data_IF_224643568751
#
_entry.id   IF_224643568751
#
_cell.length_a   1.000
_cell.length_b   1.000
_cell.length_c   1.000
_cell.angle_alpha   90.00
_cell.angle_beta   90.00
_cell.angle_gamma   90.00
#
_symmetry.space_group_name_H-M   'P 1'
#
loop_
_entity.id
_entity.type
_entity.pdbx_description
1 polymer ?
#
# COMPACT_ATOMS: atom_id res chain seq x y z
N UNK A 1 -38.77 -53.86 37.58
CA UNK A 1 -37.86 -53.53 36.65
C UNK A 1 -37.73 -52.90 36.15
N UNK A 2 -37.73 -50.79 36.92
CA UNK A 2 -37.54 -49.89 36.46
C UNK A 2 -36.62 -49.95 34.79
N UNK A 3 -37.09 -49.40 33.44
CA UNK A 3 -36.00 -48.96 32.37
C UNK A 3 -35.75 -47.53 32.79
N UNK A 4 -34.68 -47.66 32.75
CA UNK A 4 -33.96 -46.08 32.39
C UNK A 4 -33.48 -45.44 31.59
N UNK A 5 -34.14 -44.10 31.30
CA UNK A 5 -34.60 -43.55 30.03
C UNK A 5 -32.70 -42.33 30.07
N UNK A 6 -31.89 -43.29 28.87
CA UNK A 6 -30.97 -42.06 29.03
C UNK A 6 -31.35 -41.04 28.25
N UNK A 7 -31.27 -39.64 28.79
CA UNK A 7 -31.52 -38.55 28.54
C UNK A 7 -29.84 -38.00 27.61
N UNK A 8 -29.76 -38.09 26.18
CA UNK A 8 -28.61 -37.89 25.33
C UNK A 8 -28.72 -36.02 25.50
N UNK A 9 -28.03 -34.98 25.96
CA UNK A 9 -27.65 -34.28 26.41
C UNK A 9 -27.02 -33.63 24.64
N UNK A 10 -27.42 -33.16 23.21
CA UNK A 10 -26.78 -32.42 22.03
C UNK A 10 -26.24 -31.28 22.81
N UNK A 11 -25.43 -30.76 23.42
CA UNK A 11 -24.49 -29.41 23.16
C UNK A 11 -23.92 -29.39 21.81
N UNK A 12 -25.02 -27.80 21.24
CA UNK A 12 -24.65 -27.32 20.02
C UNK A 12 -24.00 -26.16 20.17
N UNK A 13 -22.54 -26.87 19.53
CA UNK A 13 -21.75 -25.60 19.50
C UNK A 13 -22.01 -25.00 18.45
N UNK A 14 -22.06 -23.65 19.01
CA UNK A 14 -22.20 -22.15 18.16
C UNK A 14 -21.51 -21.56 17.86
N UNK A 15 -21.08 -21.69 16.47
CA UNK A 15 -20.15 -21.17 16.04
C UNK A 15 -20.18 -19.77 15.85
N UNK A 16 -19.35 -19.11 16.45
CA UNK A 16 -19.08 -17.60 16.63
C UNK A 16 -18.78 -17.21 15.11
N UNK A 17 -19.38 -16.81 14.49
CA UNK A 17 -19.32 -16.02 13.13
C UNK A 17 -18.72 -14.87 13.82
N UNK A 18 -17.31 -14.47 13.57
CA UNK A 18 -16.45 -13.28 13.82
C UNK A 18 -17.18 -11.96 12.68
N UNK A 19 -18.13 -11.54 13.62
CA UNK A 19 -18.68 -10.06 13.05
C UNK A 19 -17.57 -9.20 12.33
N UNK A 20 -18.05 -9.38 10.85
CA UNK A 20 -16.98 -8.35 9.92
C UNK A 20 -16.87 -7.23 10.96
N UNK A 21 -15.48 -6.62 10.80
CA UNK A 21 -15.31 -5.02 11.57
C UNK A 21 -16.19 -4.23 10.40
N UNK A 22 -16.92 -3.39 10.88
CA UNK A 22 -17.58 -2.87 9.58
C UNK A 22 -16.52 -1.79 9.61
N UNK A 23 -17.00 -1.04 8.14
CA UNK A 23 -15.96 -0.24 8.00
C UNK A 23 -16.28 1.24 8.71
N UNK A 24 -15.61 2.33 9.12
CA UNK A 24 -15.31 2.92 9.50
C UNK A 24 -16.76 4.05 8.87
N UNK A 25 -17.27 4.49 9.10
CA UNK A 25 -17.96 5.39 8.36
C UNK A 25 -18.41 7.02 8.86
N UNK A 26 -18.04 7.62 7.65
CA UNK A 26 -17.96 9.53 8.12
C UNK A 26 -17.40 9.98 6.86
N UNK A 27 -17.20 11.35 7.18
CA UNK A 27 -16.72 12.20 6.60
C UNK A 27 -15.09 12.26 5.95
N UNK A 28 -14.65 11.15 6.85
CA UNK A 28 -12.57 11.12 7.10
C UNK A 28 -12.69 9.74 6.49
N UNK A 29 -13.36 9.12 5.73
CA UNK A 29 -13.59 7.75 5.26
C UNK A 29 -14.02 7.68 3.91
N UNK A 30 -13.83 8.03 3.00
CA UNK A 30 -14.42 7.40 1.42
C UNK A 30 -14.21 6.45 1.26
N UNK A 31 -15.41 5.58 0.59
CA UNK A 31 -15.65 4.30 0.59
C UNK A 31 -16.19 3.85 -0.88
N UNK A 32 -15.30 2.75 -1.72
CA UNK A 32 -15.81 2.29 -2.81
C UNK A 32 -16.37 0.93 -2.35
N UNK A 33 -17.32 0.35 -2.76
CA UNK A 33 -17.80 -0.57 -2.97
C UNK A 33 -18.82 -1.34 -3.64
N UNK A 34 -18.45 -2.97 -4.22
CA UNK A 34 -19.18 -2.95 -5.60
C UNK A 34 -19.53 -4.45 -4.70
N UNK A 35 -19.84 -4.81 -4.16
CA UNK A 35 -20.26 -6.21 -3.36
C UNK A 35 -19.20 -7.14 -3.40
N UNK A 36 -18.06 -7.16 -4.07
CA UNK A 36 -16.88 -7.96 -4.04
C UNK A 36 -15.91 -8.01 -3.41
N UNK A 37 -15.64 -6.33 -3.39
CA UNK A 37 -14.11 -5.62 -2.85
C UNK A 37 -14.84 -4.28 -2.43
N UNK A 38 -14.68 -4.13 -1.27
CA UNK A 38 -14.07 -2.68 -0.55
C UNK A 38 -12.78 -1.71 -0.51
N UNK A 39 -12.59 -0.72 -0.82
CA UNK A 39 -11.82 0.44 -0.86
C UNK A 39 -12.13 1.37 -0.21
N UNK A 40 -10.93 2.12 0.96
CA UNK A 40 -11.05 3.15 1.50
C UNK A 40 -9.82 3.67 1.46
N UNK A 41 -10.41 5.27 1.24
CA UNK A 41 -9.05 6.25 1.58
C UNK A 41 -9.72 6.86 2.57
N UNK A 42 -8.34 7.51 3.48
CA UNK A 42 -8.65 8.42 5.07
C UNK A 42 -8.22 9.47 4.64
N UNK A 43 -8.66 10.48 4.85
CA UNK A 43 -8.63 11.95 5.06
C UNK A 43 -7.68 12.19 6.66
N UNK A 44 -7.99 11.63 7.51
CA UNK A 44 -7.01 11.91 8.88
C UNK A 44 -5.71 11.01 9.03
N UNK A 45 -5.71 9.92 7.38
CA UNK A 45 -4.24 9.64 6.90
C UNK A 45 -3.82 10.35 5.69
N UNK A 46 -3.59 11.18 5.50
CA UNK A 46 -2.97 11.65 4.64
C UNK A 46 -3.77 11.39 3.02
N UNK A 47 -5.11 10.94 2.85
CA UNK A 47 -5.81 10.36 2.07
C UNK A 47 -5.43 9.10 1.14
N UNK A 48 -4.33 8.45 2.31
CA UNK A 48 -3.95 6.95 1.74
C UNK A 48 -5.07 6.33 1.63
N UNK A 49 -4.68 4.80 1.12
CA UNK A 49 -5.65 3.77 1.54
C UNK A 49 -5.23 2.96 2.74
N UNK A 50 -6.57 2.76 3.51
CA UNK A 50 -6.47 2.20 4.91
C UNK A 50 -7.79 1.65 5.30
N UNK A 51 -8.45 1.05 4.21
CA UNK A 51 -9.28 0.30 4.25
C UNK A 51 -9.37 -0.85 2.63
N UNK A 52 -8.91 -2.14 2.91
CA UNK A 52 -9.38 -2.97 1.87
C UNK A 52 -9.93 -4.39 2.61
N UNK A 53 -10.97 -4.52 1.86
CA UNK A 53 -11.47 -5.85 2.20
C UNK A 53 -12.25 -6.57 0.72
N UNK A 54 -12.24 -7.80 0.76
CA UNK A 54 -13.50 -8.62 -0.11
C UNK A 54 -14.19 -9.54 0.71
N UNK A 55 -15.04 -10.29 -0.29
CA UNK A 55 -16.04 -11.14 -0.06
C UNK A 55 -14.97 -12.48 0.85
N UNK A 56 -14.12 -13.01 0.55
CA UNK A 56 -13.36 -13.97 1.00
C UNK A 56 -12.40 -13.71 2.13
N UNK A 57 -12.52 -12.15 2.44
CA UNK A 57 -11.83 -12.21 3.47
C UNK A 57 -12.64 -10.00 3.98
N UNK A 58 -13.63 -10.23 4.89
CA UNK A 58 -14.83 -9.38 4.87
C UNK A 58 -13.85 -8.35 6.32
N UNK A 59 -12.71 -8.22 7.17
CA UNK A 59 -11.86 -7.53 7.61
C UNK A 59 -11.07 -6.60 6.31
N UNK A 60 -10.98 -5.68 7.56
CA UNK A 60 -9.91 -4.81 6.99
C UNK A 60 -8.25 -5.55 7.25
N UNK A 61 -7.68 -5.76 5.73
CA UNK A 61 -6.23 -5.74 5.85
C UNK A 61 -4.92 -4.84 5.23
N UNK A 62 -5.72 -3.56 5.56
CA UNK A 62 -4.18 -2.78 5.33
C UNK A 62 -3.62 -2.42 6.97
N UNK A 63 -2.70 -2.45 7.09
CA UNK A 63 -2.46 -2.21 8.55
C UNK A 63 -2.22 -0.12 8.36
N UNK A 64 -2.23 0.52 9.83
CA UNK A 64 -2.48 2.01 9.57
C UNK A 64 -1.88 2.20 10.76
N UNK A 65 -0.72 1.41 11.66
CA UNK A 65 -0.45 1.43 12.95
C UNK A 65 0.32 2.87 13.34
N UNK A 66 0.76 3.31 11.56
CA UNK A 66 1.53 4.74 11.95
C UNK A 66 1.66 5.52 10.44
N UNK A 67 2.41 6.55 10.39
CA UNK A 67 2.40 7.30 8.72
C UNK A 67 2.86 6.61 7.78
N UNK A 68 4.02 5.90 8.19
CA UNK A 68 4.94 5.12 7.57
C UNK A 68 4.27 3.93 6.85
N UNK A 69 3.43 3.51 7.64
CA UNK A 69 2.34 2.15 6.65
C UNK A 69 1.77 2.55 5.99
N UNK A 70 0.43 2.08 5.24
CA UNK A 70 -0.85 2.35 4.65
C UNK A 70 -0.67 1.49 2.79
N UNK A 71 -1.03 2.02 2.22
CA UNK A 71 -1.15 1.38 0.96
C UNK A 71 -0.76 3.06 0.17
N UNK A 72 0.35 3.72 -0.13
CA UNK A 72 0.63 4.61 -0.46
C UNK A 72 1.52 5.20 -1.07
N UNK A 73 1.93 6.51 -1.64
CA UNK A 73 2.58 7.07 -2.17
C UNK A 73 4.27 7.52 -1.57
N UNK A 74 5.04 6.82 -1.47
CA UNK A 74 6.70 7.29 -1.14
C UNK A 74 8.18 7.21 -1.62
N UNK A 75 8.57 8.53 -1.90
CA UNK A 75 9.52 9.25 -2.46
C UNK A 75 10.14 9.35 -2.11
N UNK A 76 11.91 9.87 -2.56
CA UNK A 76 12.97 9.42 -2.27
C UNK A 76 14.23 10.45 -3.32
N UNK A 77 13.95 11.51 -2.85
CA UNK A 77 15.41 13.16 -3.64
C UNK A 77 16.38 13.37 -3.09
N UNK A 78 17.22 13.83 -3.27
CA UNK A 78 18.38 14.60 -3.46
C UNK A 78 19.01 14.10 -2.49
N UNK A 79 20.41 14.77 -1.81
CA UNK A 79 21.08 14.20 -1.11
C UNK A 79 20.33 13.74 0.41
N UNK A 80 21.40 13.11 1.25
CA UNK A 80 21.19 12.81 2.59
C UNK A 80 21.72 13.53 3.20
N UNK A 81 21.06 14.15 4.48
CA UNK A 81 21.45 15.38 5.26
C UNK A 81 21.01 14.91 6.52
N UNK A 82 22.07 15.02 7.45
CA UNK A 82 21.60 15.05 9.11
C UNK A 82 21.16 16.49 9.11
N UNK A 83 20.00 16.72 9.70
CA UNK A 83 19.51 17.09 10.17
C UNK A 83 18.96 17.19 11.88
N UNK A 84 19.49 16.54 12.83
CA UNK A 84 19.27 16.04 13.95
C UNK A 84 19.24 18.07 14.91
N UNK A 85 19.61 18.65 14.44
CA UNK A 85 19.57 20.26 15.05
C UNK A 85 18.56 21.11 14.92
N UNK A 86 17.69 20.19 13.56
CA UNK A 86 16.47 20.94 13.31
C UNK A 86 15.36 20.07 13.48
N UNK A 87 15.62 18.94 14.41
CA UNK A 87 14.54 18.21 15.09
C UNK A 87 13.97 16.74 14.53
N UNK A 88 15.21 16.29 13.50
CA UNK A 88 15.35 15.06 12.58
C UNK A 88 15.30 14.23 14.01
N UNK A 89 14.80 13.02 13.51
CA UNK A 89 14.04 11.69 14.25
C UNK A 89 15.74 11.31 14.40
N UNK A 90 16.39 10.98 16.09
CA UNK A 90 17.54 9.73 15.59
C UNK A 90 17.82 8.49 15.39
N UNK A 91 16.36 8.20 14.90
CA UNK A 91 15.93 6.98 14.53
C UNK A 91 16.23 6.55 12.47
N UNK A 92 16.54 8.09 12.09
CA UNK A 92 15.92 8.35 10.71
C UNK A 92 17.03 9.34 10.50
N UNK A 93 18.20 9.58 10.61
CA UNK A 93 19.01 10.64 10.50
C UNK A 93 20.68 9.49 10.75
N UNK A 94 21.24 9.97 9.40
CA UNK A 94 21.04 10.95 8.48
C UNK A 94 19.87 10.75 7.39
N UNK A 95 19.15 11.26 6.94
CA UNK A 95 18.01 10.99 5.96
C UNK A 95 17.94 11.22 4.34
N UNK A 96 17.50 11.27 3.45
CA UNK A 96 17.26 11.88 2.46
C UNK A 96 15.93 12.46 2.41
N UNK A 97 15.62 13.25 1.55
CA UNK A 97 14.13 14.52 1.10
C UNK A 97 13.28 12.92 0.71
N UNK A 98 12.56 12.85 1.80
CA UNK A 98 11.07 11.75 1.74
C UNK A 98 10.06 12.18 1.99
N UNK A 99 9.08 12.86 0.78
CA UNK A 99 8.06 13.01 1.40
C UNK A 99 7.26 11.53 1.23
N UNK A 100 6.32 11.44 2.37
CA UNK A 100 5.64 10.27 2.51
C UNK A 100 3.63 10.73 2.50
N UNK A 101 2.88 9.86 1.85
CA UNK A 101 1.69 10.37 1.52
C UNK A 101 0.56 10.64 3.18
N UNK A 102 0.88 9.52 3.87
CA UNK A 102 0.31 9.70 5.27
C UNK A 102 0.88 10.37 6.41
N UNK A 103 2.22 10.78 5.77
CA UNK A 103 2.89 11.56 6.98
C UNK A 103 4.86 11.07 7.29
N UNK A 104 5.07 12.40 8.84
CA UNK A 104 6.19 11.56 9.05
C UNK A 104 6.27 11.08 10.63
N UNK A 105 7.18 11.11 11.11
CA UNK A 105 7.46 10.28 12.58
C UNK A 105 6.31 11.36 13.39
N UNK A 106 5.65 10.49 13.75
CA UNK A 106 4.64 10.82 14.84
C UNK A 106 3.49 12.40 14.29
N UNK A 107 3.23 12.22 13.05
CA UNK A 107 2.19 13.84 12.33
C UNK A 107 1.66 12.91 10.70
N UNK A 108 0.83 12.97 10.92
CA UNK A 108 -0.35 12.88 9.62
C UNK A 108 -0.44 14.10 8.98
N UNK A 109 -0.15 13.39 7.92
CA UNK A 109 -0.23 14.49 6.49
C UNK A 109 -1.44 15.21 6.53
N UNK A 110 -1.40 16.13 5.79
CA UNK A 110 -2.80 17.25 5.70
C UNK A 110 -3.28 16.98 4.29
N UNK A 111 -4.29 16.65 3.79
CA UNK A 111 -5.51 16.84 2.87
C UNK A 111 -5.95 17.70 2.31
N UNK A 112 -5.56 18.00 0.81
CA UNK A 112 -5.86 19.48 0.37
C UNK A 112 -7.44 19.29 -0.04
N UNK A 113 -7.53 18.10 -0.78
CA UNK A 113 -8.98 17.60 -1.89
C UNK A 113 -8.79 16.31 -1.00
N UNK A 114 -10.61 16.13 -1.05
CA UNK A 114 -10.23 14.91 -0.54
C UNK A 114 -12.26 14.78 -0.90
N UNK A 115 -12.42 13.87 -2.39
CA UNK A 115 -13.85 13.78 -2.46
C UNK A 115 -13.75 12.47 -4.05
N UNK A 116 -14.91 11.80 -3.77
CA UNK A 116 -15.94 11.14 -4.47
C UNK A 116 -15.91 11.91 -6.35
N UNK A 117 -15.60 11.55 -7.03
CA UNK A 117 -15.26 12.19 -8.62
C UNK A 117 -16.45 11.45 -9.34
N UNK A 118 -17.17 10.46 -9.01
CA UNK A 118 -17.93 9.50 -9.76
C UNK A 118 -18.08 8.15 -8.62
N UNK A 119 -19.59 7.30 -9.00
CA UNK A 119 -19.38 6.53 -8.18
C UNK A 119 -18.42 5.37 -8.43
N UNK A 120 -17.96 5.30 -9.30
CA UNK A 120 -16.38 3.91 -8.98
C UNK A 120 -15.25 5.31 -8.88
N UNK A 121 -14.97 6.39 -8.40
CA UNK A 121 -13.80 6.77 -8.50
C UNK A 121 -13.53 7.69 -7.13
N UNK A 122 -12.65 7.73 -6.19
CA UNK A 122 -11.95 8.80 -5.04
C UNK A 122 -10.76 9.01 -5.64
N UNK A 123 -10.78 10.35 -4.96
CA UNK A 123 -9.54 11.32 -5.22
C UNK A 123 -9.25 11.79 -3.82
N UNK A 124 -8.37 11.81 -3.99
CA UNK A 124 -6.88 12.65 -2.82
C UNK A 124 -6.21 13.36 -3.41
N UNK A 125 -5.89 14.53 -2.97
CA UNK A 125 -4.66 15.81 -3.00
C UNK A 125 -4.16 15.63 -1.40
N UNK A 126 -3.29 15.58 -1.16
CA UNK A 126 -2.12 15.84 -0.09
C UNK A 126 -1.22 16.58 -0.43
N UNK A 127 -0.60 17.47 1.22
CA UNK A 127 0.73 17.88 1.12
C UNK A 127 1.36 16.69 1.84
N UNK A 128 2.56 15.86 1.66
CA UNK A 128 3.41 14.72 2.33
C UNK A 128 4.11 15.55 3.24
N UNK A 129 4.00 14.79 4.77
CA UNK A 129 5.53 15.20 5.49
C UNK A 129 6.28 14.75 5.21
N UNK A 130 7.48 14.76 5.34
CA UNK A 130 8.86 14.18 5.57
C UNK A 130 8.74 13.28 6.38
N UNK A 131 9.55 11.71 6.08
CA UNK A 131 9.11 10.97 7.29
C UNK A 131 9.69 11.29 8.06
N UNK A 132 11.30 11.07 8.35
CA UNK A 132 12.54 12.22 9.21
C UNK A 132 11.96 13.05 10.44
N UNK A 133 10.71 13.97 9.95
CA UNK A 133 11.08 14.65 10.83
C UNK A 133 9.01 14.81 10.98
N UNK A 134 9.12 15.28 12.90
CA UNK A 134 7.91 15.11 13.38
C UNK A 134 6.56 16.23 12.58
N UNK A 135 6.27 16.90 12.09
CA UNK A 135 5.49 17.27 11.44
C UNK A 135 6.05 18.62 10.00
N UNK A 136 7.09 18.69 9.53
CA UNK A 136 7.54 18.54 8.47
C UNK A 136 6.74 18.72 6.89
N UNK A 137 6.07 19.68 6.57
CA UNK A 137 5.35 19.49 5.10
C UNK A 137 6.68 19.56 4.32
N UNK A 138 6.43 18.33 3.61
CA UNK A 138 7.42 18.55 1.82
C UNK A 138 7.14 19.21 0.92
N UNK A 139 7.91 20.10 0.63
CA UNK A 139 7.35 20.66 -0.60
C UNK A 139 7.38 20.01 -1.47
N UNK A 140 6.05 19.39 -1.66
CA UNK A 140 5.31 18.74 -2.84
C UNK A 140 3.96 18.71 -2.73
N UNK A 141 3.31 17.88 -3.93
CA UNK A 141 1.62 17.48 -3.96
C UNK A 141 1.63 15.83 -3.84
N UNK A 142 1.04 15.50 -3.56
CA UNK A 142 0.53 14.05 -3.70
C UNK A 142 -1.23 13.59 -4.47
N UNK A 143 -1.23 13.09 -5.48
CA UNK A 143 -2.55 12.93 -5.68
C UNK A 143 -2.79 11.97 -6.33
N UNK A 144 -3.77 11.03 -5.92
CA UNK A 144 -4.46 9.57 -5.80
C UNK A 144 -5.77 9.75 -6.68
N UNK A 145 -6.00 9.06 -7.23
CA UNK A 145 -7.06 8.30 -7.66
C UNK A 145 -7.09 7.07 -7.55
N UNK A 146 -8.38 6.62 -6.75
CA UNK A 146 -8.49 4.96 -6.64
C UNK A 146 -9.85 4.52 -7.33
N UNK A 147 -9.76 3.95 -8.08
CA UNK A 147 -10.92 3.08 -8.72
C UNK A 147 -11.16 1.55 -8.83
N UNK A 148 -11.95 0.93 -8.89
CA UNK A 148 -12.03 -0.17 -9.65
C UNK A 148 -11.81 -0.41 -11.03
N UNK A 149 -11.20 -1.73 -11.32
CA UNK A 149 -10.59 -1.77 -12.48
C UNK A 149 -11.29 -2.03 -14.07
N UNK A 150 -11.99 -1.48 -14.97
CA UNK A 150 -12.97 -1.46 -15.58
C UNK A 150 -13.24 -3.34 -15.83
N UNK A 151 -14.38 -3.96 -15.59
CA UNK A 151 -14.47 -5.14 -15.95
C UNK A 151 -13.95 -6.56 -14.97
N UNK A 152 -13.17 -6.15 -14.47
CA UNK A 152 -12.60 -6.86 -13.13
C UNK A 152 -12.95 -6.36 -11.64
N UNK A 153 -14.27 -6.69 -11.17
CA UNK A 153 -14.86 -6.61 -9.50
C UNK A 153 -13.79 -6.55 -8.86
N UNK A 154 -12.85 -7.20 -8.86
CA UNK A 154 -11.82 -8.15 -7.40
C UNK A 154 -10.77 -7.18 -7.81
N UNK A 155 -10.57 -6.60 -8.99
CA UNK A 155 -8.97 -5.75 -8.92
C UNK A 155 -9.03 -3.80 -8.72
N UNK A 156 -8.52 -3.79 -7.78
CA UNK A 156 -8.41 -2.04 -7.51
C UNK A 156 -7.51 -1.49 -8.24
N UNK A 157 -7.61 -0.26 -9.28
CA UNK A 157 -6.89 0.51 -9.80
C UNK A 157 -6.39 1.85 -8.98
N UNK A 158 -5.18 2.28 -9.04
CA UNK A 158 -4.28 3.40 -8.17
C UNK A 158 -3.73 4.06 -9.31
N UNK A 159 -4.16 5.35 -9.76
CA UNK A 159 -3.27 6.56 -10.45
C UNK A 159 -2.75 7.36 -9.34
N UNK A 160 -1.00 7.23 -9.32
CA UNK A 160 -0.32 8.15 -8.75
C UNK A 160 0.10 9.44 -9.26
N UNK A 161 0.11 10.65 -9.00
CA UNK A 161 0.50 11.47 -9.53
C UNK A 161 1.27 12.31 -8.27
N UNK A 162 2.96 12.27 -8.35
CA UNK A 162 3.84 13.53 -7.39
C UNK A 162 4.38 14.26 -8.13
N UNK A 163 4.31 15.42 -7.62
CA UNK A 163 4.70 16.99 -8.22
C UNK A 163 5.21 17.39 -6.85
N UNK A 164 6.88 17.75 -7.30
CA UNK A 164 7.53 18.05 -6.27
C UNK A 164 7.92 19.79 -6.87
N UNK A 165 7.99 20.30 -5.45
CA UNK A 165 7.80 21.95 -5.56
C UNK A 165 9.01 22.63 -4.74
N UNK A 166 10.12 21.69 -4.72
CA UNK A 166 11.58 22.40 -4.55
C UNK A 166 12.11 22.99 -5.39
N UNK A 167 13.26 24.23 -4.69
CA UNK A 167 13.46 24.90 -5.01
C UNK A 167 14.61 24.63 -6.17
N UNK A 168 15.42 24.69 -6.58
CA UNK A 168 16.51 23.90 -7.70
C UNK A 168 17.93 24.36 -6.78
N UNK A 169 17.55 25.32 -5.97
CA UNK A 169 19.13 25.62 -4.88
C UNK A 169 18.83 25.46 -3.31
N UNK A 170 17.73 24.60 -3.41
CA UNK A 170 17.52 24.07 -1.80
C UNK A 170 18.90 23.34 -1.13
N UNK A 171 18.80 22.95 0.42
CA UNK A 171 19.30 22.52 0.85
C UNK A 171 19.62 20.82 0.40
N UNK A 172 18.71 20.53 -0.07
CA UNK A 172 18.33 18.87 -0.49
C UNK A 172 19.26 18.34 -2.15
N UNK A 173 19.58 19.68 -2.84
CA UNK A 173 20.31 19.54 -4.26
C UNK A 173 19.67 19.31 -5.18
N UNK A 174 20.49 18.78 -6.41
CA UNK A 174 20.57 17.94 -7.38
C UNK A 174 19.36 16.91 -7.63
N UNK A 175 18.83 16.78 -8.68
CA UNK A 175 17.98 15.33 -8.90
C UNK A 175 19.15 14.06 -9.06
N UNK A 176 19.30 13.07 -7.93
CA UNK A 176 19.86 11.91 -7.92
C UNK A 176 18.95 10.81 -7.97
N UNK A 177 19.69 9.63 -8.83
CA UNK A 177 19.11 8.65 -8.46
C UNK A 177 18.83 7.80 -7.60
N UNK A 178 17.55 7.63 -7.07
CA UNK A 178 16.90 7.30 -5.59
C UNK A 178 16.04 5.63 -6.27
N UNK A 179 15.82 4.99 -5.46
CA UNK A 179 14.65 3.85 -5.10
C UNK A 179 13.61 4.59 -4.83
N UNK A 180 12.40 4.30 -5.31
CA UNK A 180 10.88 5.40 -5.52
C UNK A 180 9.81 3.87 -5.31
N UNK A 181 9.12 3.72 -4.04
CA UNK A 181 8.30 2.82 -3.84
C UNK A 181 6.82 3.38 -4.26
N UNK A 182 6.65 2.25 -5.52
CA UNK A 182 5.80 2.27 -6.60
C UNK A 182 4.53 1.28 -6.36
N UNK A 183 4.12 0.93 -5.23
CA UNK A 183 3.76 1.94 -4.29
C UNK A 183 3.93 1.13 -2.83
N UNK A 184 3.99 1.90 -1.93
CA UNK A 184 4.46 0.97 -0.14
C UNK A 184 3.22 0.47 0.01
N UNK A 185 3.14 -0.62 0.47
CA UNK A 185 2.25 -1.42 0.91
C UNK A 185 2.16 -2.08 2.08
N UNK A 186 1.49 -1.89 3.06
CA UNK A 186 1.21 -2.47 3.98
C UNK A 186 0.03 -2.97 4.71
N UNK A 187 0.13 -4.58 4.48
CA UNK A 187 -0.90 -5.67 5.32
C UNK A 187 -0.79 -5.70 6.58
N UNK A 188 -1.80 -6.21 6.79
CA UNK A 188 -1.88 -7.29 8.84
C UNK A 188 -1.29 -7.99 8.26
N UNK A 189 -0.32 -8.73 9.51
CA UNK A 189 0.66 -9.53 9.48
C UNK A 189 -0.04 -11.21 9.80
N UNK A 190 -0.78 -11.56 10.01
CA UNK A 190 -1.78 -12.54 9.12
C UNK A 190 -1.32 -13.34 7.61
N UNK A 191 -1.66 -12.34 6.94
CA UNK A 191 -0.76 -12.26 5.05
C UNK A 191 0.57 -12.95 4.98
N UNK A 192 0.61 -13.95 5.92
CA UNK A 192 2.02 -14.33 5.90
C UNK A 192 3.21 -15.28 4.94
N UNK A 193 1.45 -15.59 4.34
CA UNK A 193 2.64 -16.45 3.03
C UNK A 193 2.40 -15.62 1.61
N UNK A 194 3.98 -15.44 1.34
CA UNK A 194 4.24 -14.76 0.50
C UNK A 194 4.63 -15.38 -1.12
N UNK A 195 4.40 -14.82 -1.95
CA UNK A 195 4.42 -15.58 -3.48
C UNK A 195 5.03 -14.64 -4.10
N UNK A 196 6.05 -14.48 -5.12
CA UNK A 196 6.24 -13.79 -6.54
C UNK A 196 4.80 -14.70 -7.62
N UNK A 197 4.32 -13.94 -8.62
CA UNK A 197 3.98 -14.59 -9.66
C UNK A 197 5.08 -15.16 -10.48
N UNK A 198 4.86 -15.88 -11.49
CA UNK A 198 5.74 -16.56 -12.35
C UNK A 198 4.82 -16.60 -13.87
N UNK A 199 3.80 -16.08 -13.89
CA UNK A 199 2.82 -16.26 -14.90
C UNK A 199 1.95 -17.59 -15.16
N UNK A 200 1.06 -17.76 -15.79
CA UNK A 200 0.29 -18.72 -16.00
C UNK A 200 -0.09 -19.93 -15.01
N UNK A 201 -0.53 -19.08 -13.79
CA UNK A 201 -0.97 -19.91 -12.35
C UNK A 201 0.00 -20.06 -11.97
N UNK A 202 1.53 -19.95 -11.88
CA UNK A 202 2.83 -20.61 -11.43
C UNK A 202 3.03 -19.05 -10.51
N UNK A 203 3.94 -20.26 -9.47
CA UNK A 203 3.73 -19.05 -8.21
C UNK A 203 5.78 -19.98 -7.55
N UNK A 204 6.24 -18.78 -6.81
CA UNK A 204 7.36 -19.37 -5.91
C UNK A 204 7.23 -18.79 -4.90
N UNK A 205 7.25 -19.25 -3.90
CA UNK A 205 7.00 -18.58 -2.45
C UNK A 205 8.55 -18.06 -2.44
N UNK A 206 8.42 -16.69 -1.62
CA UNK A 206 9.31 -16.40 -0.89
C UNK A 206 9.16 -16.51 0.92
N UNK A 207 10.18 -15.98 1.19
CA UNK A 207 11.00 -16.16 2.29
C UNK A 207 11.91 -14.94 2.61
N UNK A 208 11.43 -14.72 4.31
CA UNK A 208 12.38 -13.44 4.71
C UNK A 208 11.98 -13.43 6.04
N UNK A 209 12.97 -13.28 6.96
CA UNK A 209 13.00 -12.94 8.30
C UNK A 209 12.39 -11.73 8.71
N UNK A 210 11.92 -11.60 9.58
CA UNK A 210 11.14 -9.77 10.13
C UNK A 210 12.52 -8.59 9.40
N UNK A 211 12.32 -8.07 8.97
CA UNK A 211 13.18 -7.02 8.52
C UNK A 211 12.61 -5.34 8.98
N UNK A 212 13.25 -3.89 9.04
CA UNK A 212 14.43 -3.93 8.08
C UNK A 212 15.78 -4.88 8.31
N UNK A 213 16.51 -5.24 7.57
CA UNK A 213 16.49 -5.29 6.02
C UNK A 213 15.60 -5.93 5.86
N UNK A 214 15.14 -5.51 4.42
CA UNK A 214 13.65 -6.11 3.79
C UNK A 214 14.53 -7.16 3.11
N UNK A 215 13.68 -8.43 2.57
CA UNK A 215 13.85 -9.40 1.54
C UNK A 215 13.68 -8.43 0.17
N UNK A 216 14.05 -9.41 -0.50
CA UNK A 216 14.51 -8.76 -1.90
C UNK A 216 14.27 -9.40 -3.18
N UNK A 217 13.08 -9.20 -3.69
CA UNK A 217 12.60 -10.02 -4.94
C UNK A 217 12.68 -9.57 -6.21
N UNK A 218 12.18 -10.47 -7.38
CA UNK A 218 12.21 -9.57 -8.58
C UNK A 218 11.32 -10.92 -9.37
N UNK A 219 9.71 -10.56 -9.34
CA UNK A 219 8.84 -11.43 -9.59
C UNK A 219 8.46 -10.72 -11.32
N UNK A 220 9.01 -12.13 -12.36
CA UNK A 220 8.89 -11.85 -13.47
C UNK A 220 7.72 -11.40 -14.26
N UNK A 221 6.88 -11.05 -13.20
CA UNK A 221 5.35 -10.64 -13.93
C UNK A 221 4.97 -9.66 -13.02
N UNK A 222 5.69 -8.83 -12.51
CA UNK A 222 5.89 -7.59 -11.85
C UNK A 222 4.48 -7.67 -10.73
N UNK A 223 4.77 -9.00 -10.16
CA UNK A 223 3.44 -8.65 -9.27
C UNK A 223 3.79 -9.79 -7.42
N UNK A 224 3.93 -9.69 -6.80
CA UNK A 224 3.42 -10.45 -5.58
C UNK A 224 2.20 -10.26 -4.54
N UNK A 225 2.24 -11.28 -4.01
CA UNK A 225 0.77 -11.55 -3.75
C UNK A 225 1.32 -12.04 -2.31
N UNK A 226 0.36 -12.12 -1.16
CA UNK A 226 0.24 -12.34 0.47
C UNK A 226 -1.19 -13.28 0.67
N UNK A 227 -0.79 -14.05 1.57
CA UNK A 227 -1.79 -15.16 1.65
C UNK A 227 -2.19 -15.42 2.93
N UNK A 228 -3.24 -14.99 3.54
CA UNK A 228 -3.51 -15.58 5.23
C UNK A 228 -3.70 -17.06 5.09
N UNK A 229 -4.32 -17.45 6.00
CA UNK A 229 -3.96 -19.08 6.41
C UNK A 229 -5.15 -19.87 5.90
N UNK A 230 -6.05 -19.17 6.00
CA UNK A 230 -7.89 -18.95 5.33
C UNK A 230 -7.80 -19.10 3.49
N UNK A 231 -6.35 -19.13 3.06
CA UNK A 231 -6.64 -18.92 1.61
C UNK A 231 -6.72 -17.73 0.75
N UNK A 232 -7.42 -16.81 1.81
CA UNK A 232 -7.74 -15.30 0.93
C UNK A 232 -6.42 -14.34 0.90
N UNK A 233 -6.11 -13.99 -0.37
CA UNK A 233 -5.14 -13.20 -0.97
C UNK A 233 -4.96 -11.88 -1.16
N UNK A 234 -4.17 -11.15 -1.26
CA UNK A 234 -3.89 -9.89 -2.07
C UNK A 234 -2.95 -9.61 -2.62
N UNK A 235 -2.51 -9.08 -3.81
CA UNK A 235 -1.63 -9.10 -4.78
C UNK A 235 -1.63 -7.89 -4.98
N UNK A 236 -0.47 -7.31 -5.06
CA UNK A 236 0.05 -5.95 -5.83
C UNK A 236 0.69 -6.23 -7.24
N UNK A 237 0.27 -5.68 -8.16
CA UNK A 237 1.12 -5.78 -9.54
C UNK A 237 1.55 -4.22 -10.17
N UNK A 238 2.60 -4.30 -10.14
CA UNK A 238 3.19 -2.90 -10.74
C UNK A 238 4.13 -2.43 -11.97
N UNK A 239 3.76 -2.77 -12.93
CA UNK A 239 4.84 -2.94 -14.19
C UNK A 239 5.62 -1.41 -14.22
N UNK A 240 5.54 -0.52 -13.52
CA UNK A 240 6.27 0.62 -12.95
C UNK A 240 7.72 0.29 -12.47
N UNK A 241 7.83 -0.79 -11.63
CA UNK A 241 8.78 -1.51 -11.28
C UNK A 241 9.76 -1.69 -12.17
N UNK A 242 11.28 -1.44 -11.93
CA UNK A 242 12.00 -1.25 -12.72
C UNK A 242 13.43 -2.06 -12.17
N UNK A 243 13.36 -2.39 -10.86
CA UNK A 243 13.88 -2.79 -9.84
C UNK A 243 13.70 -4.38 -9.30
N UNK A 244 14.32 -4.35 -7.99
CA UNK A 244 13.87 -5.50 -6.97
C UNK A 244 12.48 -4.97 -6.53
N UNK A 245 12.10 -6.07 -6.20
CA UNK A 245 10.97 -5.56 -4.63
C UNK A 245 11.31 -5.85 -3.05
N UNK A 246 11.23 -4.77 -2.74
CA UNK A 246 11.49 -5.38 -1.39
C UNK A 246 10.09 -5.86 -0.75
N UNK A 247 10.69 -6.67 0.48
CA UNK A 247 9.25 -7.38 0.51
C UNK A 247 9.56 -8.27 2.11
N UNK A 248 8.59 -8.21 2.90
CA UNK A 248 8.89 -8.79 4.42
C UNK A 248 7.68 -8.99 5.24
N UNK A 249 8.24 -9.60 6.51
CA UNK A 249 7.33 -9.34 7.49
C UNK A 249 8.08 -8.53 8.46
N UNK A 250 7.76 -7.85 9.29
CA UNK A 250 8.03 -6.54 10.21
C UNK A 250 7.17 -7.01 11.99
N UNK A 251 8.51 -6.82 12.42
CA UNK A 251 7.97 -7.54 14.02
C UNK A 251 7.76 -8.99 13.55
N UNK A 252 7.17 -9.29 14.91
CA UNK A 252 6.94 -10.81 15.26
C UNK A 252 5.94 -10.87 15.91
N UNK A 253 5.16 -12.00 15.53
CA UNK A 253 3.87 -12.65 15.64
C UNK A 253 2.90 -12.52 14.47
N UNK A 254 1.75 -13.26 14.18
CA UNK A 254 0.55 -13.37 13.55
C UNK A 254 -0.49 -12.43 14.09
N UNK A 255 -0.68 -11.37 13.28
CA UNK A 255 -2.29 -10.49 13.67
C UNK A 255 -3.04 -10.28 13.00
N UNK A 256 -4.29 -10.02 12.72
CA UNK A 256 -4.94 -9.75 11.92
C UNK A 256 -5.71 -7.98 12.13
N UNK A 257 -5.05 -7.62 13.15
CA UNK A 257 -5.37 -6.11 13.69
C UNK A 257 -4.64 -4.96 12.74
N UNK A 258 -5.27 -4.19 12.21
CA UNK A 258 -4.83 -2.96 11.15
C UNK A 258 -4.17 -1.93 11.96
N UNK A 259 -4.04 -1.76 12.81
CA UNK A 259 -3.70 -0.93 13.94
C UNK A 259 -2.26 -1.71 14.84
N UNK A 260 -1.67 -2.68 14.69
CA UNK A 260 -0.78 -3.39 15.43
C UNK A 260 0.45 -3.12 14.61
N UNK A 261 1.46 -3.08 15.57
CA UNK A 261 2.74 -2.99 15.11
C UNK A 261 3.35 -3.83 14.10
N UNK A 262 3.03 -5.29 14.22
CA UNK A 262 3.74 -6.53 13.28
C UNK A 262 2.72 -6.07 12.28
N UNK A 263 3.56 -6.39 10.65
CA UNK A 263 2.55 -5.94 9.83
C UNK A 263 3.64 -7.05 8.39
N UNK A 264 3.07 -6.93 7.21
CA UNK A 264 3.81 -7.33 5.90
C UNK A 264 3.82 -6.21 5.27
N UNK A 265 5.15 -5.99 4.73
CA UNK A 265 5.47 -5.38 3.91
C UNK A 265 5.20 -5.82 2.53
N UNK A 266 5.46 -4.27 1.27
CA UNK A 266 5.67 -4.58 -0.05
C UNK A 266 5.69 -3.51 -0.35
N UNK A 267 7.20 -3.54 -1.30
CA UNK A 267 7.26 -2.21 -2.55
C UNK A 267 7.90 -2.49 -3.54
N UNK A 268 7.32 -2.78 -4.67
CA UNK A 268 7.80 -2.86 -6.22
C UNK A 268 8.61 -1.02 -5.89
N UNK A 269 9.96 -1.16 -6.47
CA UNK A 269 10.91 -0.27 -6.70
C UNK A 269 11.13 0.17 -8.05
N UNK A 270 10.79 1.76 -8.34
CA UNK A 270 11.97 2.10 -9.71
C UNK A 270 12.52 2.91 -8.92
N UNK A 271 13.81 3.11 -9.88
CA UNK A 271 15.12 3.87 -9.86
C UNK A 271 15.09 5.20 -10.81
N UNK A 272 14.57 6.32 -10.00
CA UNK A 272 14.33 7.78 -10.92
C UNK A 272 14.88 8.60 -10.16
N UNK A 273 15.45 9.40 -10.64
CA UNK A 273 16.33 10.74 -10.37
C UNK A 273 14.94 11.92 -10.25
N UNK A 274 14.24 12.37 -9.21
CA UNK A 274 13.03 13.30 -8.92
C UNK A 274 13.83 14.61 -8.69
N UNK A 275 14.08 15.43 -9.60
CA UNK A 275 14.57 16.28 -9.33
C UNK A 275 13.52 17.86 -8.97
N UNK A 276 14.16 19.03 -8.49
CA UNK A 276 13.30 20.35 -8.08
C UNK A 276 12.26 20.12 -9.52
N UNK A 277 10.84 20.73 -8.63
CA UNK A 277 9.93 20.73 -9.86
C UNK A 277 9.56 19.77 -10.80
N UNK A 278 10.12 18.24 -10.45
CA UNK A 278 9.64 17.59 -11.34
C UNK A 278 8.31 16.70 -11.19
N UNK A 279 7.29 16.19 -11.86
CA UNK A 279 6.48 15.52 -12.01
C UNK A 279 6.63 14.20 -12.29
N UNK A 280 6.00 13.17 -11.74
CA UNK A 280 6.28 11.42 -11.16
C UNK A 280 4.69 11.10 -11.24
N UNK A 281 4.43 9.94 -12.36
CA UNK A 281 3.21 9.68 -12.88
C UNK A 281 3.37 8.56 -12.74
N UNK A 282 2.86 7.12 -12.22
CA UNK A 282 2.53 5.98 -12.18
C UNK A 282 1.34 5.19 -11.78
N UNK A 283 0.81 3.78 -12.69
CA UNK A 283 -0.30 3.24 -12.03
C UNK A 283 0.07 1.85 -11.21
N UNK A 284 -0.97 1.56 -10.33
CA UNK A 284 -0.63 -0.06 -10.00
C UNK A 284 -1.79 -0.83 -9.65
N UNK A 285 -1.97 -1.95 -9.54
CA UNK A 285 -3.16 -3.01 -9.34
C UNK A 285 -3.16 -3.53 -7.99
N UNK A 286 -4.06 -3.03 -6.91
CA UNK A 286 -4.47 -4.82 -5.88
C UNK A 286 -5.14 -5.42 -6.41
N UNK A 287 -5.10 -6.27 -5.95
CA UNK A 287 -6.02 -8.30 -6.93
C UNK A 287 -6.17 -8.80 -5.37
N UNK A 288 -7.57 -8.90 -4.87
CA UNK A 288 -8.11 -9.62 -3.57
C UNK A 288 -8.82 -11.29 -4.51
N UNK A 289 -8.56 -11.95 -3.92
CA UNK A 289 -9.22 -13.29 -3.99
C UNK A 289 -8.37 -14.34 -3.26
N UNK A 290 -8.95 -15.76 -3.78
CA UNK A 290 -8.17 -16.91 -3.84
C UNK A 290 -6.89 -16.63 -4.70
N UNK A 291 -5.85 -17.29 -4.07
CA UNK A 291 -4.86 -18.00 -5.28
C UNK A 291 -5.33 -18.05 -7.03
N UNK A 292 -6.31 -18.78 -7.12
CA UNK A 292 -6.51 -19.24 -8.44
C UNK A 292 -7.11 -17.89 -9.25
N UNK A 293 -7.55 -17.15 -8.84
CA UNK A 293 -8.56 -16.06 -8.76
C UNK A 293 -7.67 -15.06 -9.07
N UNK A 294 -6.61 -14.53 -8.24
CA UNK A 294 -5.62 -13.60 -8.25
C UNK A 294 -4.61 -13.65 -9.44
N UNK A 295 -3.98 -15.05 -9.71
CA UNK A 295 -3.39 -16.00 -10.57
C UNK A 295 -4.26 -15.38 -12.47
N UNK A 296 -5.35 -15.72 -12.20
CA UNK A 296 -6.03 -15.74 -13.74
C UNK A 296 -6.26 -13.67 -13.59
N UNK A 297 -6.42 -12.68 -12.77
CA UNK A 297 -6.44 -12.03 -12.70
C UNK A 297 -4.97 -11.00 -13.13
N UNK A 298 -3.85 -11.88 -12.22
CA UNK A 298 -2.59 -11.39 -12.56
C UNK A 298 -2.08 -11.23 -14.37
N UNK A 299 -2.18 -12.19 -14.83
CA UNK A 299 -2.32 -12.89 -16.69
C UNK A 299 -3.08 -12.00 -17.22
N UNK A 300 -4.63 -11.52 -17.01
CA UNK A 300 -5.19 -10.42 -17.68
C UNK A 300 -4.29 -9.14 -17.59
N UNK A 301 -4.33 -8.74 -16.37
CA UNK A 301 -3.32 -7.30 -16.24
C UNK A 301 -1.91 -6.99 -16.88
N UNK A 302 -1.21 -8.41 -16.87
CA UNK A 302 0.00 -8.76 -17.58
C UNK A 302 -0.40 -8.53 -19.23
N UNK A 303 -1.44 -9.24 -19.93
CA UNK A 303 -1.44 -8.90 -20.88
C UNK A 303 -1.92 -7.75 -21.69
N UNK A 304 -2.40 -6.95 -20.27
CA UNK A 304 -2.96 -5.24 -21.17
C UNK A 304 -1.96 -4.65 -20.63
N UNK A 305 -1.42 -4.45 -19.53
CA UNK A 305 -0.42 -3.57 -18.61
C UNK A 305 1.14 -3.72 -18.83
N UNK A 306 1.56 -5.26 -19.19
CA UNK A 306 3.04 -5.32 -18.89
C UNK A 306 4.01 -4.17 -19.80
N UNK A 307 3.51 -3.42 -20.81
CA UNK A 307 4.30 -2.22 -21.25
C UNK A 307 4.43 -1.12 -20.67
N UNK A 308 3.45 -0.98 -19.74
CA UNK A 308 3.52 0.24 -18.65
C UNK A 308 4.55 0.87 -17.63
N UNK A 309 5.15 1.78 -18.34
CA UNK A 309 6.02 2.36 -16.95
C UNK A 309 5.48 3.91 -16.47
N UNK A 310 6.48 4.06 -15.23
CA UNK A 310 6.08 5.70 -14.51
C UNK A 310 7.25 6.45 -15.38
N UNK A 311 6.12 7.25 -15.32
CA UNK A 311 6.44 8.97 -16.31
C UNK A 311 6.98 9.80 -15.37
N UNK A 312 8.22 10.54 -15.72
CA UNK A 312 8.89 11.43 -14.77
C UNK A 312 8.86 12.50 -16.19
N UNK A 313 8.21 13.82 -15.65
CA UNK A 313 8.86 15.02 -16.57
C UNK A 313 9.02 16.00 -16.00
N UNK A 314 9.81 16.89 -16.01
CA UNK A 314 10.57 17.96 -15.48
C UNK A 314 9.59 19.46 -15.66
N UNK A 315 9.63 20.53 -14.80
CA UNK A 315 8.90 21.19 -15.18
C UNK A 315 9.98 22.07 -16.81
N UNK A 316 9.02 22.62 -17.66
CA UNK A 316 9.29 22.98 -18.82
C UNK A 316 8.60 21.95 -19.88
N UNK A 317 8.59 20.66 -19.93
CA UNK A 317 8.09 19.57 -20.77
C UNK A 317 6.25 20.16 -20.60
N UNK A 318 5.78 21.16 -20.56
CA UNK A 318 4.19 21.03 -20.72
C UNK A 318 4.11 21.54 -22.32
N UNK A 319 3.16 20.00 -22.46
CA UNK A 319 2.67 19.44 -24.01
C UNK A 319 1.62 19.51 -23.09
#
# INVERSE_FOLDING_TARGET
MPRLAGLFLATALALHAATPNAAPQGEELLLLDNGTVRVGIDRAKGGAITWLSSAAYPRNLVNYADPGRLIQQSYYAGQVLDRRADGQSKSWSPWAWNPIQGGGVGSWARVTEFRRLDEHTLFAETIPNLWDMPSEPAAAVMRQWTAFEPGQPDVVVVRCEFVARREADDRWGPALPRHQEVPACYFTRNFSTVKSYLGDGAWRTETQPPGPPWGKARPPRAAMAFFAAGGAGVAVFSPAATQHWNFGPHGGGATDQPAAGPCMHVAPIDRVALGPRSTYRFRYWIVLGTEPQIAARLDELWKKYSGERAQLSEAGEAR
#
